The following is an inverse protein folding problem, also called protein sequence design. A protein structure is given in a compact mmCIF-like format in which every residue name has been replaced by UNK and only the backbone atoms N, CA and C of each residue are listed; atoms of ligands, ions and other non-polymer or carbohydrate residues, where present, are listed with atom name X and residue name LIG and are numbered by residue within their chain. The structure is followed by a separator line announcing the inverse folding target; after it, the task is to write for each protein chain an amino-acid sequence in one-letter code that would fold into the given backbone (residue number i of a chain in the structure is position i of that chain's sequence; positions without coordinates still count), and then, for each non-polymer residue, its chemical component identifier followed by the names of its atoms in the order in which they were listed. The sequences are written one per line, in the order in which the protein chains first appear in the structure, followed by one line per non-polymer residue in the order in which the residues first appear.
data_IF_621317081419
#
_entry.id   IF_621317081419
#
_cell.length_a   1.000
_cell.length_b   1.000
_cell.length_c   1.000
_cell.angle_alpha   90.00
_cell.angle_beta   90.00
_cell.angle_gamma   90.00
#
_symmetry.space_group_name_H-M   'P 1'
#
loop_
_entity.id
_entity.type
_entity.pdbx_description
1 polymer ?
#
# COMPACT_ATOMS: atom_id res chain seq x y z
N UNK A 1 -2.39 29.59 -23.02
CA UNK A 1 -3.68 28.63 -22.87
C UNK A 1 -3.23 27.20 -22.76
N UNK A 2 -3.65 26.30 -21.87
CA UNK A 2 -3.81 24.97 -22.31
C UNK A 2 -4.28 24.25 -23.62
N UNK A 3 -3.80 23.35 -24.06
CA UNK A 3 -4.21 22.94 -25.49
C UNK A 3 -5.80 22.28 -24.90
N UNK A 4 -6.87 21.95 -25.87
CA UNK A 4 -8.04 21.35 -25.67
C UNK A 4 -7.74 19.82 -25.67
N UNK A 5 -6.79 19.24 -26.52
CA UNK A 5 -6.82 18.15 -26.02
C UNK A 5 -6.31 17.75 -24.73
N UNK A 6 -5.31 18.52 -24.10
CA UNK A 6 -5.32 18.09 -22.37
C UNK A 6 -6.24 17.97 -21.74
N UNK A 7 -7.26 19.09 -21.78
CA UNK A 7 -8.30 19.14 -20.85
C UNK A 7 -9.39 17.78 -21.87
N UNK A 8 -9.17 17.38 -22.72
CA UNK A 8 -10.41 16.13 -23.26
C UNK A 8 -9.64 14.72 -22.25
N UNK A 9 -8.11 15.04 -22.71
CA UNK A 9 -7.61 14.00 -22.12
C UNK A 9 -8.27 13.20 -20.46
N UNK A 10 -8.13 14.12 -19.25
CA UNK A 10 -8.37 14.63 -18.39
C UNK A 10 -9.51 14.48 -17.80
N UNK A 11 -10.64 15.18 -18.48
CA UNK A 11 -11.97 14.57 -18.40
C UNK A 11 -12.08 12.89 -18.68
N UNK A 12 -11.81 12.22 -19.59
CA UNK A 12 -11.53 10.89 -20.18
C UNK A 12 -11.11 9.87 -19.19
N UNK A 13 -9.94 10.70 -18.58
CA UNK A 13 -9.68 9.80 -17.10
C UNK A 13 -10.57 9.83 -16.31
N UNK A 14 -11.63 10.96 -15.70
CA UNK A 14 -11.98 11.28 -14.73
C UNK A 14 -13.14 10.15 -14.92
N UNK A 15 -13.01 8.82 -15.25
CA UNK A 15 -14.65 8.28 -14.95
C UNK A 15 -14.77 7.70 -13.25
N UNK A 16 -15.67 7.95 -12.76
CA UNK A 16 -15.97 7.08 -11.06
C UNK A 16 -16.10 6.02 -11.23
N UNK A 17 -16.32 5.38 -12.38
CA UNK A 17 -16.37 4.13 -12.15
C UNK A 17 -15.02 3.39 -12.09
N UNK A 18 -14.18 3.86 -12.87
CA UNK A 18 -12.18 3.48 -13.01
C UNK A 18 -11.78 3.79 -11.91
N UNK A 19 -12.35 4.69 -10.84
CA UNK A 19 -11.53 4.95 -9.72
C UNK A 19 -12.31 3.84 -9.11
N UNK A 20 -13.40 4.14 -8.75
CA UNK A 20 -14.03 2.92 -8.43
C UNK A 20 -13.70 0.80 -8.66
N UNK A 21 -13.10 0.62 -9.53
CA UNK A 21 -12.79 -0.46 -9.67
C UNK A 21 -11.01 -0.25 -9.34
N UNK A 22 -10.31 0.41 -9.73
CA UNK A 22 -8.35 0.69 -9.59
C UNK A 22 -8.74 0.16 -7.59
N UNK A 23 -9.96 1.39 -7.21
CA UNK A 23 -9.74 0.98 -5.46
C UNK A 23 -10.45 -0.55 -5.21
N UNK A 24 -10.87 -1.28 -5.85
CA UNK A 24 -11.22 -2.30 -5.73
C UNK A 24 -10.13 -3.41 -5.84
N UNK A 25 -9.21 -3.31 -6.69
CA UNK A 25 -8.13 -4.18 -6.78
C UNK A 25 -6.95 -3.42 -6.33
N UNK A 26 -7.01 -2.55 -5.84
CA UNK A 26 -5.81 -2.24 -4.73
C UNK A 26 -6.32 -2.82 -3.21
N UNK A 27 -7.36 -2.80 -2.88
CA UNK A 27 -7.78 -3.24 -1.69
C UNK A 27 -7.44 -4.68 -1.71
N UNK A 28 -8.20 -5.59 -2.54
CA UNK A 28 -7.83 -7.16 -3.34
C UNK A 28 -6.23 -7.23 -2.60
N UNK A 29 -5.44 -6.68 -3.43
CA UNK A 29 -4.21 -6.71 -3.67
C UNK A 29 -3.04 -6.87 -2.63
N UNK A 30 -3.78 -5.73 -1.23
CA UNK A 30 -3.55 -5.25 0.27
C UNK A 30 -3.80 -6.44 0.92
N UNK A 31 -4.98 -7.03 0.86
CA UNK A 31 -5.60 -8.19 1.34
C UNK A 31 -4.95 -9.11 1.05
N UNK A 32 -4.85 -9.67 0.11
CA UNK A 32 -4.05 -11.04 -0.23
C UNK A 32 -2.39 -10.92 0.11
N UNK A 33 -1.88 -9.55 -0.15
CA UNK A 33 -0.07 -9.41 0.35
C UNK A 33 -0.48 -9.29 1.90
N UNK A 34 -1.37 -9.11 2.57
CA UNK A 34 -1.31 -9.17 4.13
C UNK A 34 -1.28 -10.40 4.72
N UNK A 35 -2.35 -11.50 4.01
CA UNK A 35 -2.45 -12.96 3.71
C UNK A 35 -0.80 -13.70 3.62
N UNK A 36 -0.63 -13.03 2.96
CA UNK A 36 0.96 -13.89 2.39
C UNK A 36 1.92 -13.77 3.68
N UNK A 37 2.08 -12.33 4.32
CA UNK A 37 2.87 -11.82 5.16
C UNK A 37 2.28 -12.69 6.67
N UNK A 38 1.03 -13.16 6.70
CA UNK A 38 0.82 -14.14 7.71
C UNK A 38 1.40 -15.16 7.95
N UNK A 39 1.32 -15.62 6.23
CA UNK A 39 1.71 -16.91 6.10
C UNK A 39 2.83 -17.23 5.69
N UNK A 40 3.81 -16.12 5.46
CA UNK A 40 5.43 -15.86 5.36
C UNK A 40 5.67 -14.42 6.00
N UNK A 41 6.13 -14.57 7.53
CA UNK A 41 6.40 -13.27 8.40
C UNK A 41 7.73 -13.00 7.58
N UNK A 42 8.97 -13.89 7.55
CA UNK A 42 10.60 -13.38 6.85
C UNK A 42 10.52 -12.52 5.56
N UNK A 43 8.97 -12.34 4.71
CA UNK A 43 9.01 -11.68 3.97
C UNK A 43 8.68 -10.29 4.16
N UNK A 44 8.82 -9.68 5.44
CA UNK A 44 8.49 -8.36 5.66
C UNK A 44 10.08 -7.79 6.02
N UNK A 45 11.11 -8.73 5.69
CA UNK A 45 12.04 -8.24 5.49
C UNK A 45 12.50 -7.41 4.43
N UNK A 46 11.73 -7.41 3.55
CA UNK A 46 12.46 -6.90 2.49
C UNK A 46 11.75 -5.21 2.61
N UNK A 47 10.87 -5.46 3.16
CA UNK A 47 10.53 -3.90 3.72
C UNK A 47 10.77 -3.33 4.68
N UNK A 48 11.72 -4.07 5.66
CA UNK A 48 12.40 -2.62 6.78
C UNK A 48 12.76 -4.28 7.28
N UNK A 49 13.97 -4.10 7.68
CA UNK A 49 14.97 -5.23 8.56
C UNK A 49 14.16 -5.26 9.86
N UNK A 50 13.79 -6.21 10.69
CA UNK A 50 13.39 -6.73 11.66
C UNK A 50 11.87 -6.79 11.92
N UNK A 51 11.60 -6.38 10.96
CA UNK A 51 9.83 -5.89 10.90
C UNK A 51 9.41 -7.66 10.93
N UNK A 52 9.69 -8.46 10.91
CA UNK A 52 9.05 -10.03 10.89
C UNK A 52 8.76 -10.75 12.50
N UNK A 53 9.41 -10.11 12.96
CA UNK A 53 9.02 -10.42 14.39
C UNK A 53 9.13 -9.21 15.42
N UNK A 54 8.93 -8.22 14.60
CA UNK A 54 8.24 -7.11 15.53
C UNK A 54 7.45 -7.12 16.08
N UNK A 55 6.91 -6.19 17.11
CA UNK A 55 5.58 -6.29 17.87
C UNK A 55 4.60 -5.80 17.19
N UNK A 56 3.11 -6.27 17.13
CA UNK A 56 2.10 -6.02 16.30
C UNK A 56 2.05 -3.99 16.46
N UNK A 57 2.13 -3.22 17.60
CA UNK A 57 2.61 -1.88 17.74
C UNK A 57 3.77 -0.81 16.48
N UNK A 58 4.72 -1.89 16.94
CA UNK A 58 5.99 -1.57 16.08
C UNK A 58 5.78 -1.72 14.23
N UNK A 59 5.11 -2.94 14.09
CA UNK A 59 4.52 -3.13 12.79
C UNK A 59 3.61 -2.27 12.19
N UNK A 60 2.69 -1.54 13.30
CA UNK A 60 1.67 -0.25 12.54
C UNK A 60 2.74 0.47 12.68
N UNK A 61 3.31 1.14 13.62
CA UNK A 61 4.16 2.42 13.33
C UNK A 61 5.06 1.81 12.12
N UNK A 62 6.11 1.01 11.93
CA UNK A 62 6.95 1.64 10.64
C UNK A 62 6.11 1.46 9.85
N UNK A 63 5.21 0.83 9.30
CA UNK A 63 4.39 0.49 8.14
C UNK A 63 3.65 1.93 7.83
N UNK A 64 2.58 2.64 8.81
CA UNK A 64 2.18 3.99 8.40
C UNK A 64 3.44 4.80 8.56
N UNK A 65 5.07 4.48 8.82
CA UNK A 65 5.73 5.81 8.53
C UNK A 65 5.99 5.46 6.80
N UNK A 66 6.61 4.01 6.56
CA UNK A 66 6.42 3.78 5.10
C UNK A 66 5.33 4.34 4.08
N UNK A 67 3.88 4.38 4.22
CA UNK A 67 2.82 4.87 3.52
C UNK A 67 2.64 6.51 3.74
N UNK A 68 3.32 7.22 4.82
CA UNK A 68 3.52 8.31 5.11
C UNK A 68 4.90 8.99 3.57
N UNK A 69 5.97 8.43 4.10
CA UNK A 69 7.52 8.50 3.37
C UNK A 69 6.95 8.23 1.65
N UNK A 70 6.47 7.33 1.14
CA UNK A 70 5.66 7.21 -0.30
C UNK A 70 4.37 8.12 -0.65
N UNK A 71 4.12 8.64 0.64
CA UNK A 71 3.10 10.45 0.10
C UNK A 71 3.98 11.13 -0.17
N UNK A 72 4.26 11.33 0.58
CA UNK A 72 5.02 12.34 0.12
C UNK A 72 6.33 12.92 -0.96
N UNK A 73 7.14 11.51 -1.29
CA UNK A 73 7.77 11.25 -1.86
C UNK A 73 7.44 9.86 -3.03
N UNK A 74 6.59 9.95 -3.66
CA UNK A 74 5.66 8.83 -4.78
C UNK A 74 7.12 8.53 -5.38
N UNK A 75 7.79 7.49 -5.39
CA UNK A 75 8.85 7.27 -6.05
C UNK A 75 8.53 7.18 -7.46
N UNK A 76 8.05 7.79 -8.57
CA UNK A 76 7.82 7.31 -9.71
C UNK A 76 8.99 7.44 -10.69
N UNK A 77 9.75 6.56 -10.80
CA UNK A 77 10.60 5.61 -11.30
C UNK A 77 9.81 4.95 -12.50
N UNK A 78 10.48 5.23 -13.87
CA UNK A 78 9.60 4.70 -15.11
C UNK A 78 9.70 3.37 -14.94
N UNK A 79 8.75 2.83 -14.56
CA UNK A 79 8.80 1.31 -14.12
C UNK A 79 8.06 0.74 -12.82
N UNK A 80 7.02 -0.08 -12.55
CA UNK A 80 6.08 -0.46 -11.61
C UNK A 80 6.51 -0.53 -10.40
N UNK A 81 7.41 -0.24 -9.54
CA UNK A 81 8.21 -0.59 -8.28
C UNK A 81 7.81 0.98 -7.47
N UNK A 82 7.49 1.60 -7.63
CA UNK A 82 6.75 2.77 -6.30
C UNK A 82 5.78 2.24 -6.03
N UNK A 83 4.40 1.70 -6.60
CA UNK A 83 3.02 1.35 -5.92
C UNK A 83 3.31 0.19 -5.35
N UNK A 84 4.11 -0.68 -5.87
CA UNK A 84 4.05 -2.06 -5.17
C UNK A 84 4.70 -2.01 -3.71
N UNK A 85 5.61 -0.61 -3.04
CA UNK A 85 6.29 -0.56 -2.41
C UNK A 85 4.79 0.13 -1.54
N UNK A 86 4.38 1.11 -1.76
CA UNK A 86 2.66 1.38 -1.13
C UNK A 86 1.72 0.84 -0.89
N UNK A 87 1.80 -0.52 -1.78
CA UNK A 87 0.53 -1.58 -1.77
C UNK A 87 0.88 -2.19 -0.43
N UNK A 88 2.79 -2.66 -0.62
CA UNK A 88 3.40 -3.73 0.63
C UNK A 88 3.35 -2.92 2.09
N UNK A 89 3.46 -1.86 1.92
CA UNK A 89 3.29 -0.90 3.41
C UNK A 89 1.84 -0.86 3.67
N UNK A 90 0.95 -0.77 3.12
CA UNK A 90 -0.80 -0.80 3.20
C UNK A 90 -1.13 -2.66 3.93
N UNK A 91 -0.04 -3.20 3.35
CA UNK A 91 -0.41 -4.78 3.52
C UNK A 91 -0.20 -4.90 4.86
N UNK A 92 1.25 -4.70 5.11
CA UNK A 92 1.77 -4.77 6.75
C UNK A 92 1.10 -4.19 7.33
N UNK A 93 0.62 -2.71 7.04
CA UNK A 93 -0.15 -1.84 7.92
C UNK A 93 -1.36 -2.78 8.64
N UNK A 94 -1.92 -3.45 7.39
CA UNK A 94 -3.38 -4.09 7.90
C UNK A 94 -3.13 -5.49 8.54
N UNK A 95 -2.14 -5.96 8.28
CA UNK A 95 -1.62 -6.92 9.25
C UNK A 95 -1.06 -7.28 11.17
N UNK A 96 -0.58 -5.97 11.16
CA UNK A 96 -0.34 -4.88 12.59
C UNK A 96 -1.44 -4.68 12.96
N UNK A 97 -2.46 -4.24 12.25
CA UNK A 97 -3.87 -3.84 12.56
C UNK A 97 -4.49 -5.04 13.13
N UNK A 98 -4.47 -6.39 12.65
CA UNK A 98 -5.23 -7.41 12.75
C UNK A 98 -4.71 -8.56 13.76
N UNK A 99 -3.45 -8.64 13.80
CA UNK A 99 -2.40 -8.91 15.02
C UNK A 99 -2.68 -8.16 16.34
N UNK A 100 -2.71 -6.76 16.59
CA UNK A 100 -3.17 -5.89 17.24
C UNK A 100 -4.71 -6.35 18.03
N UNK A 101 -5.13 -6.71 17.10
CA UNK A 101 -6.94 -6.89 17.58
C UNK A 101 -6.97 -8.20 18.08
N UNK A 102 -6.20 -9.28 17.03
CA UNK A 102 -6.61 -10.67 17.84
C UNK A 102 -5.56 -10.77 19.21
N UNK A 103 -4.64 -9.74 19.72
CA UNK A 103 -4.30 -9.65 20.98
C UNK A 103 -4.70 -9.24 21.90
N UNK A 104 -5.98 -8.22 21.60
CA UNK A 104 -7.19 -7.71 22.72
C UNK A 104 -8.01 -8.74 23.35
N UNK A 105 -8.12 -9.96 22.63
CA UNK A 105 -9.76 -10.93 22.60
C UNK A 105 -8.28 -12.19 23.52
#
# INVERSE_FOLDING_TARGET
MPSPARAQVKAQFSDPDLAAAAARVACHLVKTRARAYARRPWTLEALFPGLSTAPPETLVAISAHLVERERRSPRRWFGFGGEVNLVNARAALLLGRALRRGARV
#
